data_IF_070677404694
#
_entry.id   IF_070677404694
#
_cell.length_a   1.000
_cell.length_b   1.000
_cell.length_c   1.000
_cell.angle_alpha   90.00
_cell.angle_beta   90.00
_cell.angle_gamma   90.00
#
_symmetry.space_group_name_H-M   'P 1'
#
loop_
_entity.id
_entity.type
_entity.pdbx_description
1 polymer ?
#
# COMPACT_ATOMS: atom_id res chain seq x y z
N UNK A 1 3.48 25.53 10.30
CA UNK A 1 2.79 25.57 9.05
C UNK A 1 4.18 24.83 7.74
N UNK A 2 3.88 23.92 6.94
CA UNK A 2 4.73 23.52 6.22
C UNK A 2 4.69 24.42 4.74
N UNK A 3 5.35 25.43 4.61
CA UNK A 3 5.19 25.22 3.20
C UNK A 3 5.85 24.75 2.22
N UNK A 4 6.01 23.83 1.74
CA UNK A 4 6.19 22.74 0.83
C UNK A 4 5.95 23.11 -0.56
N UNK A 5 6.70 23.19 -1.72
CA UNK A 5 6.28 23.57 -2.85
C UNK A 5 5.18 22.56 -3.34
N UNK A 6 4.26 22.70 -3.20
CA UNK A 6 3.16 21.42 -3.77
C UNK A 6 2.67 21.63 -5.42
N UNK A 7 3.52 22.45 -6.37
CA UNK A 7 3.21 22.65 -7.17
C UNK A 7 4.37 22.91 -8.63
N UNK A 8 5.14 21.47 -8.94
CA UNK A 8 5.98 21.40 -10.16
C UNK A 8 5.11 20.77 -10.87
N UNK A 9 4.45 19.89 -10.59
CA UNK A 9 3.65 18.99 -11.41
C UNK A 9 1.96 19.02 -11.47
N UNK A 10 1.30 20.00 -10.93
CA UNK A 10 0.03 19.81 -11.16
C UNK A 10 -0.43 20.49 -12.27
N UNK A 11 -1.57 19.74 -13.04
CA UNK A 11 -1.75 20.19 -14.45
C UNK A 11 -3.16 19.45 -14.06
N UNK A 12 -4.35 20.64 -13.90
CA UNK A 12 -5.75 20.23 -13.25
C UNK A 12 -6.36 19.76 -14.84
N UNK A 13 -5.89 20.38 -15.97
CA UNK A 13 -6.18 19.90 -17.65
C UNK A 13 -6.69 19.01 -17.89
N UNK A 14 -4.74 18.25 -17.34
CA UNK A 14 -4.29 16.87 -17.78
C UNK A 14 -4.86 15.66 -17.02
N UNK A 15 -5.33 16.20 -15.76
CA UNK A 15 -5.81 15.63 -14.50
C UNK A 15 -7.10 15.04 -15.10
N UNK A 16 -8.27 16.02 -15.77
CA UNK A 16 -9.13 16.35 -16.10
C UNK A 16 -9.52 14.73 -17.38
N UNK A 17 -8.21 15.18 -17.89
CA UNK A 17 -8.98 14.43 -19.32
C UNK A 17 -8.26 12.74 -19.21
N UNK A 18 -7.32 12.72 -18.19
CA UNK A 18 -7.31 10.86 -17.62
C UNK A 18 -8.30 10.28 -16.87
N UNK A 19 -9.18 11.74 -16.02
CA UNK A 19 -10.23 10.99 -15.21
C UNK A 19 -11.10 10.26 -16.35
N UNK A 20 -11.21 11.36 -17.18
CA UNK A 20 -12.30 11.33 -18.17
C UNK A 20 -11.85 10.05 -19.16
N UNK A 21 -10.97 9.88 -19.62
CA UNK A 21 -10.34 8.12 -20.22
C UNK A 21 -10.22 6.99 -19.27
N UNK A 22 -11.06 7.61 -18.06
CA UNK A 22 -11.27 6.39 -17.59
C UNK A 22 -9.49 5.14 -16.66
N UNK A 23 -8.65 6.01 -17.27
CA UNK A 23 -7.64 5.71 -16.23
C UNK A 23 -7.46 5.54 -14.46
N UNK A 24 -7.19 4.23 -14.58
CA UNK A 24 -6.86 4.33 -12.98
C UNK A 24 -5.13 4.89 -12.01
N UNK A 25 -5.56 5.03 -10.79
CA UNK A 25 -5.11 5.49 -10.02
C UNK A 25 -2.93 5.72 -10.66
N UNK A 26 -3.36 3.67 -10.55
CA UNK A 26 -1.44 3.53 -10.90
C UNK A 26 -1.38 4.40 -12.32
N UNK A 27 -1.82 4.32 -13.35
CA UNK A 27 -1.67 4.84 -14.70
C UNK A 27 -1.35 6.46 -14.22
N UNK A 28 -2.16 7.03 -13.63
CA UNK A 28 -2.09 8.51 -13.43
C UNK A 28 -0.75 8.82 -12.84
N UNK A 29 -0.89 8.01 -11.50
CA UNK A 29 0.99 8.28 -11.29
C UNK A 29 1.94 8.12 -11.97
N UNK A 30 1.86 6.95 -12.11
CA UNK A 30 3.32 6.88 -13.80
C UNK A 30 3.19 8.16 -14.50
N UNK A 31 1.87 8.36 -15.36
CA UNK A 31 2.21 9.43 -16.24
C UNK A 31 2.77 10.48 -15.43
N UNK A 32 2.20 10.97 -14.10
CA UNK A 32 2.44 12.53 -13.95
C UNK A 32 3.90 12.09 -12.67
N UNK A 33 4.81 10.93 -12.32
CA UNK A 33 5.42 10.41 -11.85
C UNK A 33 4.96 11.32 -10.40
N UNK A 34 4.08 11.03 -9.82
CA UNK A 34 3.54 11.39 -8.70
C UNK A 34 3.03 10.43 -7.47
N UNK A 35 3.27 10.55 -6.22
CA UNK A 35 2.52 9.52 -5.13
C UNK A 35 1.30 9.74 -5.24
N UNK A 36 1.25 8.79 -4.68
CA UNK A 36 -0.26 8.36 -3.98
C UNK A 36 -0.82 9.34 -3.47
N UNK A 37 -0.45 10.13 -2.08
CA UNK A 37 -0.75 11.20 -1.58
C UNK A 37 -0.88 12.75 -2.44
N UNK A 38 -0.14 13.02 -3.29
CA UNK A 38 0.04 13.93 -4.21
C UNK A 38 -1.00 13.70 -5.03
N UNK A 39 -1.47 12.39 -5.51
CA UNK A 39 -2.42 12.35 -6.28
C UNK A 39 -3.87 12.94 -5.66
N UNK A 40 -4.11 12.33 -4.61
CA UNK A 40 -4.99 12.92 -3.63
C UNK A 40 -5.40 14.38 -3.24
N UNK A 41 -4.28 14.92 -3.75
CA UNK A 41 -4.39 16.52 -3.09
C UNK A 41 -4.16 16.86 -4.22
N UNK A 42 -3.93 16.10 -5.35
CA UNK A 42 -4.77 16.81 -6.52
C UNK A 42 -5.89 16.54 -7.46
N UNK A 43 -6.29 15.82 -6.54
CA UNK A 43 -8.12 14.85 -7.00
C UNK A 43 -8.62 16.16 -6.26
N UNK A 44 -8.00 16.32 -4.76
CA UNK A 44 -8.85 17.52 -3.97
C UNK A 44 -9.14 18.92 -4.30
N UNK A 45 -8.28 19.45 -4.90
CA UNK A 45 -7.65 20.65 -5.58
C UNK A 45 -8.91 21.17 -6.70
N UNK A 46 -9.02 20.09 -7.56
CA UNK A 46 -9.72 19.63 -8.87
C UNK A 46 -11.15 19.57 -8.75
N UNK A 47 -11.46 18.68 -7.94
CA UNK A 47 -12.80 18.63 -7.08
C UNK A 47 -13.46 20.03 -6.73
N UNK A 48 -12.87 20.73 -5.74
CA UNK A 48 -13.28 21.94 -5.42
C UNK A 48 -13.37 23.23 -6.18
N UNK A 49 -12.10 23.31 -7.56
CA UNK A 49 -12.35 24.14 -7.99
C UNK A 49 -13.79 23.93 -9.47
N UNK A 50 -13.71 22.44 -9.55
CA UNK A 50 -15.10 22.36 -10.45
C UNK A 50 -16.08 22.17 -9.73
N UNK A 51 -16.06 22.38 -8.56
CA UNK A 51 -17.60 21.63 -7.72
C UNK A 51 -17.87 20.51 -8.06
N UNK A 52 -17.78 19.48 -8.58
CA UNK A 52 -17.58 18.15 -9.43
C UNK A 52 -16.70 17.38 -8.22
N UNK A 53 -17.40 16.29 -8.32
CA UNK A 53 -16.96 14.97 -7.76
C UNK A 53 -16.31 14.08 -8.94
N UNK A 54 -15.27 13.86 -8.76
CA UNK A 54 -14.26 13.24 -9.57
C UNK A 54 -13.95 11.50 -9.04
N UNK A 55 -14.08 10.23 -9.63
CA UNK A 55 -13.95 9.56 -8.67
C UNK A 55 -12.93 8.37 -9.65
N UNK A 56 -11.64 8.25 -9.23
CA UNK A 56 -10.50 7.34 -9.89
C UNK A 56 -10.28 6.07 -9.32
N UNK A 57 -10.52 5.25 -10.26
CA UNK A 57 -10.45 3.69 -9.88
C UNK A 57 -8.80 3.56 -9.42
N UNK A 58 -9.33 2.99 -8.01
CA UNK A 58 -8.15 2.01 -7.60
C UNK A 58 -6.81 3.93 -6.49
N UNK A 59 -7.95 4.53 -6.33
CA UNK A 59 -7.05 5.86 -5.72
C UNK A 59 -7.51 5.51 -3.94
N UNK A 60 -8.96 5.48 -3.78
CA UNK A 60 -9.53 4.88 -2.35
C UNK A 60 -9.39 3.53 -1.87
N UNK A 61 -9.15 2.80 -2.53
CA UNK A 61 -8.93 1.36 -2.14
C UNK A 61 -7.79 0.98 -1.40
N UNK A 62 -7.64 1.02 -0.44
CA UNK A 62 -6.67 0.81 0.90
C UNK A 62 -5.86 -0.37 0.07
N UNK A 63 -5.16 -0.26 -0.61
CA UNK A 63 -4.33 -1.42 -1.00
C UNK A 63 -3.07 -1.55 0.11
N UNK A 64 -2.87 -0.68 0.72
CA UNK A 64 -2.25 -0.95 2.59
C UNK A 64 -2.86 -1.71 2.78
N UNK A 65 -4.47 -1.53 3.27
CA UNK A 65 -5.12 -2.63 4.18
C UNK A 65 -5.10 -3.98 3.72
N UNK A 66 -5.88 -4.11 2.51
CA UNK A 66 -5.56 -5.21 1.28
C UNK A 66 -4.08 -6.14 1.44
N UNK A 67 -3.00 -5.22 1.38
CA UNK A 67 -1.97 -5.73 1.77
C UNK A 67 -1.18 -6.24 3.16
N UNK A 68 -1.96 -5.44 3.95
CA UNK A 68 -2.18 -5.93 5.31
C UNK A 68 -2.60 -7.69 5.66
N UNK A 69 -4.05 -7.06 4.91
CA UNK A 69 -4.68 -8.17 5.60
C UNK A 69 -4.35 -9.63 4.65
N UNK A 70 -3.75 -9.32 3.34
CA UNK A 70 -2.97 -10.48 2.08
C UNK A 70 -1.55 -10.96 3.65
N UNK A 71 -0.80 -9.89 4.28
CA UNK A 71 0.25 -10.39 5.12
C UNK A 71 -0.45 -11.11 6.64
N UNK A 72 -1.57 -10.49 7.01
CA UNK A 72 -1.98 -11.13 8.35
C UNK A 72 -2.45 -12.67 7.89
N UNK A 73 -3.02 -12.74 6.51
CA UNK A 73 -3.38 -14.46 6.06
C UNK A 73 -1.96 -15.31 5.74
N UNK A 74 -0.60 -14.51 5.77
CA UNK A 74 0.16 -15.56 5.68
C UNK A 74 1.28 -15.69 6.86
N UNK A 75 0.94 -15.36 8.30
CA UNK A 75 1.43 -15.89 9.35
C UNK A 75 0.79 -15.46 10.32
N UNK A 76 0.71 -16.18 11.17
CA UNK A 76 0.02 -16.34 12.88
C UNK A 76 1.30 -15.24 13.51
N UNK A 77 0.55 -13.92 14.24
CA UNK A 77 1.12 -13.33 15.51
C UNK A 77 1.37 -14.07 16.60
N UNK A 78 2.37 -14.12 17.34
CA UNK A 78 2.27 -14.88 18.65
C UNK A 78 2.10 -13.20 19.54
N UNK A 79 1.28 -13.27 19.82
CA UNK A 79 1.20 -11.84 21.53
C UNK A 79 2.07 -12.64 22.30
N UNK A 80 2.66 -11.89 23.01
CA UNK A 80 3.16 -12.55 24.52
C UNK A 80 2.69 -13.29 25.29
N UNK A 81 1.57 -13.02 25.30
CA UNK A 81 0.50 -14.12 26.02
C UNK A 81 0.48 -15.64 25.42
N UNK A 82 0.49 -15.41 23.89
CA UNK A 82 0.63 -16.61 23.25
C UNK A 82 1.76 -17.08 22.86
N UNK A 83 2.84 -17.10 23.41
CA UNK A 83 4.05 -17.59 22.93
C UNK A 83 3.94 -18.89 23.00
N UNK A 84 3.41 -19.71 22.65
CA UNK A 84 3.03 -21.09 22.39
C UNK A 84 2.25 -21.43 20.91
N UNK A 85 2.44 -21.17 19.60
CA UNK A 85 1.76 -21.87 18.34
C UNK A 85 1.41 -23.27 19.13
N UNK A 86 0.44 -23.54 17.91
CA UNK A 86 -0.06 -24.87 18.36
C UNK A 86 0.94 -25.79 17.73
N UNK A 87 1.17 -26.66 18.09
CA UNK A 87 1.95 -27.90 17.85
C UNK A 87 3.51 -27.45 18.10
N UNK A 88 4.13 -26.26 18.24
CA UNK A 88 5.67 -26.27 18.75
C UNK A 88 5.67 -26.35 20.29
N UNK A 89 6.69 -26.66 20.78
CA UNK A 89 6.91 -26.88 22.46
C UNK A 89 8.44 -26.48 22.66
N UNK A 90 8.75 -25.98 23.64
CA UNK A 90 10.07 -24.88 23.80
C UNK A 90 11.39 -26.28 23.61
N UNK A 91 11.05 -27.44 23.60
CA UNK A 91 12.17 -28.13 23.30
C UNK A 91 12.45 -28.89 21.62
N UNK A 92 11.78 -27.74 20.79
CA UNK A 92 11.56 -28.73 19.38
C UNK A 92 12.63 -27.98 18.89
N UNK A 93 13.43 -29.02 18.01
CA UNK A 93 14.89 -29.34 17.28
C UNK A 93 13.96 -28.51 16.01
N UNK A 94 15.09 -27.39 15.48
CA UNK A 94 14.49 -26.61 13.86
C UNK A 94 15.61 -26.54 13.31
N UNK A 95 15.46 -26.97 12.33
CA UNK A 95 16.59 -26.88 10.78
C UNK A 95 16.53 -25.08 10.29
N UNK A 96 17.40 -24.44 10.44
CA UNK A 96 17.76 -23.24 10.28
C UNK A 96 17.75 -22.59 8.52
N UNK A 97 17.23 -22.23 7.39
CA UNK A 97 17.58 -21.85 6.58
C UNK A 97 17.67 -20.58 6.06
N UNK A 98 18.19 -19.74 5.17
CA UNK A 98 18.52 -18.24 4.72
C UNK A 98 17.68 -18.65 3.41
N UNK A 99 16.74 -17.85 3.06
CA UNK A 99 16.07 -17.80 1.84
C UNK A 99 17.00 -16.99 0.79
N UNK A 100 16.70 -16.56 -0.41
CA UNK A 100 17.54 -15.90 -1.29
C UNK A 100 16.78 -14.40 -1.29
N UNK A 101 15.35 -14.36 -0.08
CA UNK A 101 15.07 -12.80 0.21
C UNK A 101 15.88 -12.21 1.85
N UNK A 102 16.52 -12.94 2.16
CA UNK A 102 17.46 -12.79 3.17
C UNK A 102 16.38 -12.87 4.26
N UNK A 103 15.77 -13.85 4.30
CA UNK A 103 15.07 -14.18 5.42
C UNK A 103 15.47 -15.36 5.98
N UNK A 104 15.39 -15.67 7.49
CA UNK A 104 15.71 -16.92 8.03
C UNK A 104 14.46 -17.90 8.54
N UNK A 105 14.58 -18.69 7.86
CA UNK A 105 13.07 -20.04 8.03
C UNK A 105 13.61 -20.85 8.85
N UNK A 106 13.12 -21.05 9.78
CA UNK A 106 13.21 -22.35 10.76
C UNK A 106 11.82 -23.63 10.18
N UNK A 107 12.28 -24.25 9.73
CA UNK A 107 11.41 -26.01 9.95
C UNK A 107 12.13 -26.64 11.17
N UNK A 108 11.04 -27.48 11.35
CA UNK A 108 11.09 -28.27 12.86
C UNK A 108 11.25 -29.69 12.24
N UNK A 109 12.12 -30.20 13.02
CA UNK A 109 12.56 -31.20 13.23
C UNK A 109 11.62 -32.64 13.44
N UNK A 110 11.16 -33.40 12.92
CA UNK A 110 10.25 -34.20 13.42
C UNK A 110 10.21 -34.59 14.93
#
# INVERSE_FOLDING_TARGET
MAKGDYSTKYSPDLLRSKIAEGKTAKQIMKEFGISRFTLKEHLLLLQERDKKYYEVPGLLEDQEAALRIVKRRRGTVCSPATLVLPNFRPTDAFEMHEDEDGRIVLVKLN
#
